data_IF_923191058022
#
_entry.id   IF_923191058022
#
_cell.length_a   1.000
_cell.length_b   1.000
_cell.length_c   1.000
_cell.angle_alpha   90.00
_cell.angle_beta   90.00
_cell.angle_gamma   90.00
#
_symmetry.space_group_name_H-M   'P 1'
#
loop_
_entity.id
_entity.type
_entity.pdbx_description
1 polymer ?
#
# COMPACT_ATOMS: atom_id res chain seq x y z
N UNK A 1 12.97 0.10 -20.42
CA UNK A 1 11.51 0.94 -20.21
C UNK A 1 11.15 2.45 -19.15
N UNK A 2 10.64 3.55 -19.64
CA UNK A 2 10.62 4.46 -19.36
C UNK A 2 9.44 4.63 -18.61
N UNK A 3 9.95 5.30 -17.48
CA UNK A 3 9.06 5.74 -16.55
C UNK A 3 9.05 7.43 -16.14
N UNK A 4 7.81 7.88 -16.33
CA UNK A 4 7.41 9.10 -16.52
C UNK A 4 7.04 9.68 -14.61
N UNK A 5 7.68 10.98 -14.31
CA UNK A 5 7.39 11.17 -13.12
C UNK A 5 6.04 12.27 -13.11
N UNK A 6 5.04 11.65 -12.46
CA UNK A 6 3.74 12.23 -12.09
C UNK A 6 3.85 13.35 -10.98
N UNK A 7 3.85 12.69 -10.07
CA UNK A 7 4.01 13.65 -8.80
C UNK A 7 5.22 13.57 -7.88
N UNK A 8 5.81 13.82 -6.63
CA UNK A 8 6.53 13.80 -6.00
C UNK A 8 7.24 12.26 -5.21
N UNK A 9 5.80 11.59 -4.94
CA UNK A 9 5.84 10.47 -4.84
C UNK A 9 5.08 9.21 -5.69
N UNK A 10 5.25 9.32 -7.27
CA UNK A 10 4.67 8.49 -7.71
C UNK A 10 5.14 8.98 -9.59
N UNK A 11 5.35 7.23 -9.51
CA UNK A 11 5.91 7.57 -11.57
C UNK A 11 4.88 6.86 -12.47
N UNK A 12 5.25 6.81 -13.20
CA UNK A 12 3.84 6.01 -14.05
C UNK A 12 4.55 4.92 -15.68
N UNK A 13 4.53 4.19 -15.73
CA UNK A 13 5.18 3.58 -16.73
C UNK A 13 4.48 3.92 -18.51
N UNK A 14 5.55 4.51 -19.39
CA UNK A 14 5.47 4.85 -20.60
C UNK A 14 5.13 3.66 -21.63
N UNK A 15 4.27 3.10 -21.89
CA UNK A 15 4.13 2.00 -22.65
C UNK A 15 2.67 2.02 -23.94
N UNK A 16 3.12 1.54 -24.89
CA UNK A 16 1.65 1.62 -26.20
C UNK A 16 1.10 0.30 -25.64
N UNK A 17 1.38 -0.81 -25.57
CA UNK A 17 0.81 -2.28 -25.49
C UNK A 17 0.95 -3.28 -24.14
N UNK A 18 2.16 -3.23 -23.73
CA UNK A 18 2.51 -3.77 -22.32
C UNK A 18 3.59 -2.94 -21.45
N UNK A 19 3.27 -3.19 -19.71
CA UNK A 19 4.57 -3.24 -19.54
C UNK A 19 5.45 -4.79 -18.72
N UNK A 20 6.01 -4.81 -18.49
CA UNK A 20 6.91 -5.62 -17.77
C UNK A 20 7.29 -5.21 -16.53
N UNK A 21 6.90 -5.66 -15.49
CA UNK A 21 7.54 -5.53 -13.69
C UNK A 21 8.99 -6.69 -13.49
N UNK A 22 10.13 -6.59 -13.76
CA UNK A 22 11.08 -7.16 -13.52
C UNK A 22 12.14 -6.63 -12.36
N UNK A 23 13.67 -7.26 -11.83
CA UNK A 23 14.10 -6.81 -10.97
C UNK A 23 14.59 -5.56 -11.02
N UNK A 24 14.57 -5.03 -12.28
CA UNK A 24 15.68 -3.88 -11.86
C UNK A 24 14.91 -2.38 -11.85
N UNK A 25 13.40 -3.03 -12.13
CA UNK A 25 12.08 -1.65 -11.88
C UNK A 25 11.74 -1.94 -10.07
N UNK A 26 12.11 -2.39 -9.98
CA UNK A 26 11.47 -2.92 -8.25
C UNK A 26 12.54 -2.56 -7.67
N UNK A 27 13.97 -2.84 -8.09
CA UNK A 27 14.99 -2.33 -7.16
C UNK A 27 14.96 -0.61 -7.29
N UNK A 28 14.79 0.07 -8.72
CA UNK A 28 15.14 1.17 -8.70
C UNK A 28 13.80 1.91 -7.86
N UNK A 29 12.51 1.26 -7.94
CA UNK A 29 11.37 1.78 -6.68
C UNK A 29 11.72 1.86 -5.51
N UNK A 30 12.17 0.51 -4.70
CA UNK A 30 12.36 0.51 -3.56
C UNK A 30 13.59 1.59 -3.06
N UNK A 31 15.01 1.79 -4.21
CA UNK A 31 15.84 3.16 -3.82
C UNK A 31 14.81 4.54 -3.80
N UNK A 32 13.75 4.66 -4.72
CA UNK A 32 13.44 5.69 -4.52
C UNK A 32 12.72 5.96 -3.31
N UNK A 33 11.98 4.69 -3.17
CA UNK A 33 11.31 4.69 -1.72
C UNK A 33 12.25 5.14 -0.77
N UNK A 34 13.63 4.73 -0.59
CA UNK A 34 14.56 5.11 0.77
C UNK A 34 14.54 6.07 0.71
N UNK A 35 15.15 7.02 -0.52
CA UNK A 35 14.70 8.52 -0.81
C UNK A 35 13.55 9.32 -0.35
N UNK A 36 12.96 8.96 -0.41
CA UNK A 36 11.35 9.90 0.12
C UNK A 36 11.57 9.82 1.85
N UNK A 37 11.01 10.73 1.95
CA UNK A 37 10.31 11.22 3.07
C UNK A 37 9.21 10.20 3.84
N UNK A 38 8.21 10.17 2.93
CA UNK A 38 7.17 9.36 3.46
C UNK A 38 7.71 8.02 3.34
N UNK A 39 9.23 7.36 2.83
CA UNK A 39 9.22 5.91 2.81
C UNK A 39 8.70 5.30 2.33
N UNK A 40 8.11 5.88 0.96
CA UNK A 40 7.48 5.04 -0.01
C UNK A 40 7.34 5.59 -1.25
N UNK A 41 6.90 4.86 -2.43
CA UNK A 41 6.84 5.35 -4.05
C UNK A 41 5.98 4.77 -4.35
N UNK A 42 5.09 5.04 -5.31
CA UNK A 42 4.36 4.44 -6.41
C UNK A 42 4.54 4.63 -7.65
N UNK A 43 4.41 3.34 -8.31
CA UNK A 43 4.67 3.07 -9.99
C UNK A 43 3.50 2.58 -10.75
N UNK A 44 2.99 3.17 -11.45
CA UNK A 44 1.48 3.46 -11.72
C UNK A 44 1.30 2.30 -12.85
N UNK A 45 0.76 1.42 -12.92
CA UNK A 45 0.70 0.57 -14.19
C UNK A 45 -0.55 0.77 -15.35
N UNK A 46 -1.63 1.31 -15.06
CA UNK A 46 -2.65 1.94 -15.82
C UNK A 46 -2.31 2.99 -16.45
N UNK A 47 -3.37 3.53 -17.27
CA UNK A 47 -3.34 4.66 -18.10
C UNK A 47 -3.77 5.64 -17.49
N UNK A 48 -4.24 5.84 -16.49
CA UNK A 48 -4.98 7.29 -15.84
C UNK A 48 -5.64 6.96 -14.76
N UNK A 49 -6.16 8.25 -14.29
CA UNK A 49 -6.95 7.95 -12.85
C UNK A 49 -8.06 7.48 -13.47
N UNK A 50 -9.20 7.63 -14.42
CA UNK A 50 -10.19 6.81 -15.13
C UNK A 50 -10.48 5.74 -15.54
N UNK A 51 -9.20 4.92 -15.63
CA UNK A 51 -9.07 3.24 -16.04
C UNK A 51 -9.64 2.99 -15.04
N UNK A 52 -10.43 2.19 -15.10
CA UNK A 52 -11.53 1.08 -14.34
C UNK A 52 -10.81 -0.14 -13.65
N UNK A 53 -10.06 -0.17 -13.66
CA UNK A 53 -9.05 -1.09 -12.48
C UNK A 53 -7.06 -0.66 -12.67
N UNK A 54 -7.26 -0.35 -11.53
CA UNK A 54 -6.10 0.77 -11.05
C UNK A 54 -5.06 -0.56 -10.53
N UNK A 55 -3.88 -0.32 -11.21
CA UNK A 55 -2.67 -1.26 -11.00
C UNK A 55 -1.62 -0.36 -10.51
N UNK A 56 -0.76 -1.01 -9.88
CA UNK A 56 0.69 -0.25 -9.32
C UNK A 56 1.35 -0.62 -8.54
N UNK A 57 2.42 -0.42 -8.54
CA UNK A 57 3.35 -0.90 -7.43
C UNK A 57 3.70 -0.21 -6.52
N UNK A 58 3.65 -0.69 -5.08
CA UNK A 58 3.87 0.27 -3.73
C UNK A 58 5.32 -0.52 -3.29
N UNK A 59 6.44 0.33 -3.74
CA UNK A 59 7.84 0.35 -3.30
C UNK A 59 7.74 1.06 -1.81
N UNK A 60 8.16 0.11 -0.71
CA UNK A 60 8.35 0.57 0.79
C UNK A 60 9.55 0.27 1.75
N UNK A 61 9.47 0.75 2.85
CA UNK A 61 10.65 0.92 4.09
C UNK A 61 9.96 0.48 4.98
N UNK A 62 10.53 0.23 6.17
CA UNK A 62 10.05 0.18 7.63
C UNK A 62 9.95 1.57 7.64
N UNK A 63 8.88 1.58 8.65
CA UNK A 63 8.54 3.13 9.11
C UNK A 63 7.69 3.92 7.85
N UNK A 64 7.42 3.33 7.39
CA UNK A 64 6.47 3.67 6.36
C UNK A 64 5.11 4.10 6.97
N UNK A 65 4.32 4.76 6.45
CA UNK A 65 2.88 4.95 7.52
C UNK A 65 1.90 5.21 6.74
N UNK A 66 0.79 4.44 6.53
CA UNK A 66 -0.11 4.72 5.52
C UNK A 66 -1.23 4.42 6.52
N UNK A 67 -1.96 5.90 6.58
CA UNK A 67 -3.28 5.86 7.47
C UNK A 67 -4.19 4.70 7.23
N UNK A 68 -4.69 3.79 8.30
CA UNK A 68 -5.49 2.95 8.74
C UNK A 68 -6.49 3.37 8.00
N UNK A 69 -7.56 2.71 6.84
CA UNK A 69 -8.47 3.78 5.82
C UNK A 69 -9.54 2.61 5.49
N UNK A 70 -11.00 2.94 4.37
CA UNK A 70 -12.01 1.86 3.73
C UNK A 70 -11.92 2.18 2.53
N UNK A 71 -12.31 1.25 1.66
CA UNK A 71 -13.17 2.14 0.34
C UNK A 71 -14.65 1.85 0.69
N UNK A 72 -15.85 2.80 0.59
CA UNK A 72 -16.53 2.40 0.79
C UNK A 72 -17.52 2.98 -0.14
N UNK A 73 -17.22 4.06 -0.34
CA UNK A 73 -17.72 5.16 -1.30
C UNK A 73 -17.02 5.95 -2.03
N UNK A 74 -16.52 5.93 -3.44
CA UNK A 74 -17.54 4.31 -4.08
C UNK A 74 -16.97 2.92 -3.48
N UNK A 75 -17.41 2.15 -3.45
CA UNK A 75 -17.38 0.82 -2.81
C UNK A 75 -16.30 0.04 -3.43
N UNK A 76 -14.58 -0.14 -3.24
CA UNK A 76 -14.04 -0.39 -3.60
C UNK A 76 -13.36 -1.72 -3.16
N UNK A 77 -12.93 -2.76 -4.01
CA UNK A 77 -12.02 -4.24 -3.32
C UNK A 77 -10.62 -3.80 -3.90
N UNK A 78 -9.69 -4.36 -2.74
CA UNK A 78 -8.40 -3.94 -3.10
C UNK A 78 -7.11 -5.44 -2.66
N UNK A 79 -6.65 -5.97 -4.02
CA UNK A 79 -5.68 -6.88 -3.64
C UNK A 79 -3.84 -6.62 -3.86
N UNK A 80 -3.55 -7.50 -2.84
CA UNK A 80 -2.15 -6.84 -3.02
C UNK A 80 -1.40 -8.34 -3.11
N UNK A 81 -0.47 -8.19 -3.57
CA UNK A 81 0.63 -9.57 -4.21
C UNK A 81 1.89 -8.93 -3.25
N UNK A 82 2.42 -9.98 -2.59
CA UNK A 82 3.69 -9.52 -2.36
C UNK A 82 4.86 -10.25 -3.53
N UNK A 83 5.49 -9.39 -4.21
CA UNK A 83 6.45 -9.45 -5.20
C UNK A 83 7.81 -9.43 -4.46
N UNK A 84 8.46 -8.69 -3.46
CA UNK A 84 9.58 -9.36 -2.35
C UNK A 84 9.54 -8.41 -1.20
N UNK A 85 10.38 -8.70 -0.37
CA UNK A 85 10.29 -8.41 1.46
C UNK A 85 8.99 -9.12 1.92
N UNK A 86 8.78 -8.17 2.89
CA UNK A 86 7.33 -8.51 3.94
C UNK A 86 6.11 -7.00 4.16
N UNK A 87 5.28 -7.76 4.29
CA UNK A 87 3.91 -6.61 4.87
C UNK A 87 3.44 -7.01 5.87
N UNK A 88 3.07 -6.44 6.51
CA UNK A 88 1.86 -6.65 7.82
C UNK A 88 0.64 -6.33 7.21
N UNK A 89 -0.42 -6.67 7.28
CA UNK A 89 -2.00 -6.25 7.22
C UNK A 89 -2.68 -6.20 8.46
N UNK A 90 -3.24 -5.18 9.14
CA UNK A 90 -3.97 -4.99 10.25
C UNK A 90 -5.76 -4.75 9.66
N UNK A 91 -6.82 -5.59 9.82
CA UNK A 91 -7.60 -5.58 9.09
C UNK A 91 -8.72 -5.40 10.14
N UNK A 92 -9.74 -4.46 10.18
CA UNK A 92 -10.63 -4.57 11.07
C UNK A 92 -12.77 -4.55 10.59
N UNK A 93 -12.96 -5.29 11.04
CA UNK A 93 -14.78 -5.86 10.66
C UNK A 93 -15.01 -4.68 10.84
N UNK A 94 -15.01 -4.02 12.07
CA UNK A 94 -15.95 -3.29 12.56
C UNK A 94 -15.21 -1.86 13.11
N UNK A 95 -16.02 -0.42 13.21
CA UNK A 95 -15.68 0.55 13.61
C UNK A 95 -14.68 1.27 14.69
N UNK A 96 -14.00 -0.23 15.68
CA UNK A 96 -13.19 0.32 16.41
C UNK A 96 -11.93 -0.46 16.36
N UNK A 97 -11.11 0.77 17.11
CA UNK A 97 -9.45 0.60 16.91
C UNK A 97 -8.61 -0.98 17.44
N UNK A 98 -9.32 -1.34 18.35
CA UNK A 98 -8.92 -2.65 19.01
C UNK A 98 -8.20 -3.62 18.40
N UNK A 99 -6.87 -3.81 18.43
CA UNK A 99 -5.66 -4.51 18.15
C UNK A 99 -5.56 -6.06 18.42
N UNK A 100 -6.91 -6.06 19.25
CA UNK A 100 -7.01 -7.50 20.11
C UNK A 100 -7.86 -8.27 18.88
N UNK A 101 -8.78 -7.48 18.38
CA UNK A 101 -10.15 -8.54 17.80
C UNK A 101 -9.34 -7.88 16.07
N UNK A 102 -8.58 -7.34 16.04
CA UNK A 102 -8.04 -6.92 14.21
C UNK A 102 -7.44 -8.32 13.57
N UNK A 103 -8.23 -8.37 12.76
CA UNK A 103 -7.05 -9.62 11.79
C UNK A 103 -5.44 -9.55 11.04
N UNK A 104 -5.17 -10.38 11.36
CA UNK A 104 -3.47 -10.05 10.85
C UNK A 104 -3.07 -10.93 9.47
N UNK A 105 -2.81 -10.49 8.88
CA UNK A 105 -2.24 -11.13 7.74
C UNK A 105 -1.18 -10.99 7.55
N UNK A 106 -0.10 -11.72 7.10
CA UNK A 106 1.68 -11.50 6.68
C UNK A 106 1.64 -11.72 5.10
N UNK A 107 2.45 -11.15 4.62
CA UNK A 107 3.07 -11.24 3.20
C UNK A 107 4.22 -11.13 2.92
N UNK A 108 4.64 -12.46 2.96
CA UNK A 108 6.05 -12.47 2.69
C UNK A 108 6.39 -14.15 1.71
N UNK A 109 7.56 -14.25 1.01
CA UNK A 109 7.36 -15.62 -0.51
C UNK A 109 8.09 -16.59 0.66
N UNK A 110 8.65 -16.38 2.05
CA UNK A 110 9.13 -17.06 2.48
C UNK A 110 8.52 -17.72 3.58
N UNK A 111 7.73 -16.50 4.03
CA UNK A 111 6.85 -16.54 5.65
C UNK A 111 5.53 -16.17 5.52
N UNK A 112 4.35 -16.54 5.22
CA UNK A 112 3.65 -15.95 4.77
C UNK A 112 2.70 -15.85 3.60
N UNK A 113 1.68 -15.57 3.81
CA UNK A 113 0.55 -15.35 2.27
C UNK A 113 1.41 -14.72 1.05
N UNK A 114 0.87 -14.99 0.34
CA UNK A 114 1.22 -14.48 -0.89
C UNK A 114 0.65 -13.21 -1.49
N UNK A 115 -0.42 -13.17 -1.17
CA UNK A 115 -1.84 -12.41 -1.50
C UNK A 115 -2.61 -12.25 -0.08
N UNK A 116 -3.56 -10.82 -0.48
CA UNK A 116 -4.45 -10.26 0.65
C UNK A 116 -5.03 -9.99 -0.42
N UNK A 117 -6.36 -9.96 -0.59
CA UNK A 117 -8.24 -9.43 -0.70
C UNK A 117 -8.52 -9.10 0.05
N UNK A 118 -9.05 -7.84 0.13
CA UNK A 118 -9.94 -6.47 0.69
C UNK A 118 -11.07 -6.51 0.41
N UNK A 119 -11.74 -6.53 0.90
CA UNK A 119 -13.29 -6.53 0.42
C UNK A 119 -13.51 -4.86 0.82
N UNK A 120 -14.61 -4.67 0.36
CA UNK A 120 -14.89 -2.79 0.14
C UNK A 120 -15.67 -3.03 1.50
N UNK A 121 -15.24 -2.03 2.52
CA UNK A 121 -15.70 -1.59 3.41
C UNK A 121 -14.97 -1.88 4.65
N UNK A 122 -13.99 -2.95 4.72
CA UNK A 122 -13.14 -3.64 5.33
C UNK A 122 -12.13 -2.43 5.62
N UNK A 123 -12.13 -2.14 7.09
CA UNK A 123 -10.77 -0.99 7.78
C UNK A 123 -9.52 -1.79 7.53
N UNK A 124 -8.28 -0.97 6.97
CA UNK A 124 -7.40 -1.43 7.04
C UNK A 124 -6.21 -0.84 6.68
N UNK A 125 -4.72 -1.52 7.15
CA UNK A 125 -4.03 -0.82 7.91
C UNK A 125 -2.69 -1.93 7.00
N UNK A 126 -1.39 -1.17 7.07
CA UNK A 126 0.04 -2.39 6.68
C UNK A 126 0.94 -1.42 7.11
N UNK A 127 1.49 -2.83 7.41
CA UNK A 127 3.24 -2.25 7.83
C UNK A 127 4.42 -2.49 6.90
N UNK A 128 5.55 -1.92 6.41
CA UNK A 128 6.13 -2.58 6.18
C UNK A 128 7.17 -3.02 6.75
N UNK A 129 7.82 -4.43 6.77
CA UNK A 129 8.13 -5.59 7.92
C UNK A 129 9.47 -6.23 7.61
N UNK A 130 10.10 -5.37 6.13
CA UNK A 130 11.12 -5.64 5.72
C UNK A 130 11.33 -4.68 4.43
N UNK A 131 13.22 -4.37 4.83
CA UNK A 131 13.52 -3.53 3.53
C UNK A 131 13.39 -3.86 1.92
N UNK A 132 13.44 -3.05 1.08
CA UNK A 132 13.36 -2.98 -0.26
C UNK A 132 11.58 -4.09 0.04
N UNK A 133 10.40 -3.60 0.45
CA UNK A 133 9.45 -4.48 -0.08
C UNK A 133 8.47 -3.99 -1.02
N UNK A 134 7.99 -4.77 -2.27
CA UNK A 134 7.53 -4.18 -2.98
C UNK A 134 6.51 -4.89 -3.20
N UNK A 135 4.62 -4.43 -3.13
CA UNK A 135 3.87 -5.02 -3.70
C UNK A 135 3.02 -4.49 -4.65
N UNK A 136 2.77 -5.39 -5.82
CA UNK A 136 1.86 -5.31 -6.73
C UNK A 136 0.05 -4.84 -6.01
N UNK A 137 -0.52 -4.13 -6.46
CA UNK A 137 -2.08 -3.71 -5.72
C UNK A 137 -2.48 -3.40 -7.07
N UNK A 138 -3.64 -4.37 -7.08
CA UNK A 138 -4.86 -3.90 -7.86
C UNK A 138 -6.41 -3.71 -7.44
N UNK A 139 -7.17 -2.47 -7.85
CA UNK A 139 -7.97 -1.92 -7.01
C UNK A 139 -9.12 -1.53 -8.39
N UNK A 140 -10.20 -1.03 -8.15
CA UNK A 140 -11.40 -1.46 -8.63
C UNK A 140 -11.02 0.50 -9.11
N UNK A 141 -11.35 0.88 -9.97
CA UNK A 141 -11.42 2.81 -10.66
C UNK A 141 -12.61 3.24 -10.50
N UNK A 142 -13.27 4.47 -11.05
CA UNK A 142 -11.73 5.40 -11.16
C UNK A 142 -11.33 5.57 -9.96
N UNK A 143 -10.32 6.16 -9.96
CA UNK A 143 -9.67 7.26 -8.79
C UNK A 143 -9.79 8.30 -8.71
N UNK A 144 -10.29 8.64 -7.48
CA UNK A 144 -11.16 9.89 -6.88
C UNK A 144 -10.60 10.47 -6.02
N UNK A 145 -9.10 11.65 -5.73
CA UNK A 145 -8.46 11.76 -4.91
C UNK A 145 -9.38 12.11 -3.55
N UNK A 146 -10.06 12.98 -3.71
CA UNK A 146 -11.14 13.79 -2.55
C UNK A 146 -11.76 12.23 -1.64
N UNK A 147 -12.34 11.40 -2.50
CA UNK A 147 -13.52 10.21 -1.96
C UNK A 147 -13.29 9.01 -1.94
N UNK A 148 -11.75 8.85 -2.41
CA UNK A 148 -10.73 7.01 -2.68
C UNK A 148 -11.10 6.61 -1.70
N UNK A 149 -11.07 7.47 -0.05
CA UNK A 149 -10.64 6.89 0.76
C UNK A 149 -11.52 7.32 2.14
N UNK A 150 -11.99 6.57 3.01
CA UNK A 150 -12.45 6.97 4.11
C UNK A 150 -11.44 6.65 5.46
N UNK A 151 -10.47 7.54 5.69
CA UNK A 151 -9.70 7.61 6.99
C UNK A 151 -10.29 7.05 8.01
N UNK A 152 -9.71 6.48 8.80
CA UNK A 152 -10.52 5.60 10.35
C UNK A 152 -10.16 7.15 11.36
N UNK A 153 -11.10 6.99 11.89
CA UNK A 153 -10.99 8.92 12.47
C UNK A 153 -10.17 8.25 14.06
N UNK A 154 -9.69 7.40 14.38
CA UNK A 154 -9.40 6.77 15.51
C UNK A 154 -7.79 6.61 15.26
N UNK A 155 -7.36 7.09 13.46
CA UNK A 155 -5.77 6.54 13.59
C UNK A 155 -5.19 7.99 13.26
N UNK A 156 -3.81 7.90 14.07
CA UNK A 156 -3.51 8.96 13.89
C UNK A 156 -2.77 9.72 12.34
N UNK A 157 -2.79 11.16 12.23
CA UNK A 157 -2.52 12.25 11.83
C UNK A 157 -1.15 11.73 10.88
N UNK A 158 -0.96 11.73 9.60
CA UNK A 158 0.50 11.17 9.18
C UNK A 158 1.17 12.47 9.61
N UNK A 159 2.57 12.61 9.51
CA UNK A 159 3.68 13.21 10.05
C UNK A 159 3.31 13.70 11.56
N UNK A 160 3.19 13.24 12.17
CA UNK A 160 2.89 13.28 13.80
C UNK A 160 3.84 12.18 14.48
N UNK A 161 4.24 12.70 15.99
CA UNK A 161 5.27 11.30 16.63
C UNK A 161 4.10 10.48 17.15
N UNK A 162 2.68 10.59 17.15
CA UNK A 162 1.59 9.44 17.52
C UNK A 162 1.29 8.76 16.32
N UNK A 163 2.02 9.24 15.23
CA UNK A 163 1.78 8.07 13.60
C UNK A 163 3.23 7.36 13.85
N UNK A 164 3.91 7.81 14.10
CA UNK A 164 5.28 6.79 14.48
C UNK A 164 5.52 6.27 15.45
N UNK A 165 4.74 6.57 16.41
CA UNK A 165 4.32 5.59 17.75
C UNK A 165 3.80 4.13 17.00
N UNK A 166 2.61 4.50 16.94
CA UNK A 166 1.17 3.41 16.16
C UNK A 166 2.25 2.79 15.22
N UNK A 167 2.53 3.12 13.97
CA UNK A 167 3.39 2.18 13.50
C UNK A 167 4.49 0.92 14.05
N UNK A 168 4.72 1.60 14.94
CA UNK A 168 6.10 0.61 15.71
C UNK A 168 4.85 -0.25 16.48
N UNK A 169 3.60 -0.04 16.59
CA UNK A 169 2.68 -0.99 17.68
C UNK A 169 2.17 -1.96 16.82
N UNK A 170 2.07 -1.21 15.86
CA UNK A 170 1.32 -2.32 14.70
C UNK A 170 2.63 -3.35 13.94
N UNK A 171 3.69 -2.51 13.80
CA UNK A 171 4.64 -3.91 13.69
C UNK A 171 5.20 -4.89 15.08
N UNK A 172 5.16 -4.66 15.85
CA UNK A 172 4.93 -5.94 17.23
C UNK A 172 4.25 -6.96 17.39
N UNK A 173 3.15 -6.59 16.33
CA UNK A 173 1.81 -7.88 15.92
C UNK A 173 2.38 -8.55 15.27
N UNK A 174 3.66 -8.82 14.65
CA UNK A 174 3.88 -9.64 13.50
C UNK A 174 5.40 -9.60 13.90
N UNK A 175 5.87 -9.45 15.28
CA UNK A 175 7.23 -10.01 15.91
C UNK A 175 6.82 -11.49 16.76
#
# INVERSE_FOLDING_TARGET
MTARRINPYATISDHERWTSVDPALMAAKAAAAAANPRRREIHVLHAGDDDPLQRMLNAMQPGTYIRPHRHLHPAKSETFIVLTGRAGFVLWEDDTPDLNSAGYVLLGRDHGSYVVDIRPGVWHGLVCLAPDTVLFEVKNGPYAPHSDKDFAPWAPEPNTPEAVAYVKELEQRFL
#
